data_IF_501539523391
#
_entry.id   IF_501539523391
#
_cell.length_a   1.000
_cell.length_b   1.000
_cell.length_c   1.000
_cell.angle_alpha   90.00
_cell.angle_beta   90.00
_cell.angle_gamma   90.00
#
_symmetry.space_group_name_H-M   'P 1'
#
loop_
_entity.id
_entity.type
_entity.pdbx_description
1 polymer ?
#
# COMPACT_ATOMS: atom_id res chain seq x y z
N UNK A 1 -26.55 35.02 0.09
CA UNK A 1 -27.03 34.10 -0.07
C UNK A 1 -27.63 32.72 1.19
N UNK A 2 -28.73 32.92 1.54
CA UNK A 2 -29.28 31.83 2.25
C UNK A 2 -29.30 31.08 1.52
N UNK A 3 -28.56 29.75 2.33
CA UNK A 3 -29.04 28.36 1.39
C UNK A 3 -29.81 27.96 2.08
N UNK A 4 -30.92 27.17 1.46
CA UNK A 4 -32.26 26.37 1.72
C UNK A 4 -32.01 25.51 2.38
N UNK A 5 -32.90 24.87 3.44
CA UNK A 5 -32.69 23.58 3.61
C UNK A 5 -32.53 22.36 3.06
N UNK A 6 -30.81 21.73 3.00
CA UNK A 6 -31.38 20.34 2.51
C UNK A 6 -32.02 18.92 2.77
N UNK A 7 -32.57 18.39 2.16
CA UNK A 7 -33.50 17.23 2.40
C UNK A 7 -32.26 16.14 3.25
N UNK A 8 -33.58 15.44 3.77
CA UNK A 8 -32.88 14.30 4.55
C UNK A 8 -32.04 13.47 3.58
N UNK A 9 -30.93 13.03 3.93
CA UNK A 9 -30.35 11.66 2.74
C UNK A 9 -31.15 10.85 3.03
N UNK A 10 -31.58 10.41 2.29
CA UNK A 10 -32.12 8.91 1.96
C UNK A 10 -31.40 7.55 1.67
N UNK A 11 -30.87 6.48 2.69
CA UNK A 11 -29.92 5.35 1.68
C UNK A 11 -29.84 4.83 0.65
N UNK A 12 -31.10 5.40 -0.23
CA UNK A 12 -31.01 5.24 -1.46
C UNK A 12 -29.28 6.22 -2.50
N UNK A 13 -29.35 7.21 -1.63
CA UNK A 13 -27.97 8.30 -2.33
C UNK A 13 -26.94 7.47 -2.56
N UNK A 14 -26.08 6.43 -1.87
CA UNK A 14 -24.91 6.09 -1.64
C UNK A 14 -24.80 4.47 -2.37
N UNK A 15 -25.64 4.21 -2.82
CA UNK A 15 -25.66 2.45 -3.57
C UNK A 15 -25.72 3.20 -5.27
N UNK A 16 -25.14 4.42 -5.77
CA UNK A 16 -24.62 4.24 -7.37
C UNK A 16 -24.13 3.61 -7.97
N UNK A 17 -22.48 3.42 -7.42
CA UNK A 17 -21.07 3.30 -7.68
C UNK A 17 -20.79 1.52 -8.53
N UNK A 18 -22.31 1.03 -8.28
CA UNK A 18 -22.12 -0.92 -8.75
C UNK A 18 -22.58 -1.52 -9.85
N UNK A 19 -23.85 -1.08 -10.74
CA UNK A 19 -24.56 -1.57 -11.65
C UNK A 19 -25.23 -2.85 -11.55
N UNK A 20 -25.58 -2.85 -9.91
CA UNK A 20 -26.68 -4.01 -9.70
C UNK A 20 -27.62 -3.07 -9.18
N UNK A 21 -28.83 -3.91 -8.98
CA UNK A 21 -30.04 -3.16 -8.54
C UNK A 21 -29.72 -3.40 -7.12
N UNK A 22 -29.68 -2.86 -6.22
CA UNK A 22 -29.12 -2.42 -5.06
C UNK A 22 -30.47 -3.32 -3.71
N UNK A 23 -30.37 -4.09 -3.01
CA UNK A 23 -31.07 -4.47 -2.16
C UNK A 23 -31.47 -3.80 -1.18
N UNK A 24 -32.65 -3.52 -0.08
CA UNK A 24 -33.20 -2.36 0.47
C UNK A 24 -31.90 -2.56 1.75
N UNK A 25 -31.80 -1.61 2.39
CA UNK A 25 -30.60 -1.81 3.30
C UNK A 25 -31.11 -2.58 4.66
N UNK A 26 -30.42 -3.64 5.50
CA UNK A 26 -31.77 -3.74 6.72
C UNK A 26 -31.40 -2.72 7.74
N UNK A 27 -32.58 -2.77 8.33
CA UNK A 27 -32.79 -1.41 9.41
C UNK A 27 -33.31 -2.06 10.63
N UNK A 28 -32.26 -2.17 11.62
CA UNK A 28 -32.49 -2.43 12.95
C UNK A 28 -33.05 -1.77 13.48
N UNK A 29 -34.01 -1.16 13.54
CA UNK A 29 -34.89 -0.52 14.87
C UNK A 29 -34.84 -0.83 16.24
N UNK A 30 -34.51 -0.13 17.00
CA UNK A 30 -34.63 -0.45 18.40
C UNK A 30 -33.14 -0.74 19.02
N UNK A 31 -32.95 -1.01 20.53
CA UNK A 31 -31.50 -1.07 21.54
C UNK A 31 -31.83 -2.82 21.61
N UNK A 32 -32.90 -3.44 21.69
CA UNK A 32 -32.84 -4.69 21.80
C UNK A 32 -33.36 -5.80 21.18
N UNK A 33 -33.50 -5.30 19.51
CA UNK A 33 -33.91 -5.87 17.93
C UNK A 33 -32.06 -6.88 17.77
N UNK A 34 -32.08 -8.07 17.85
CA UNK A 34 -31.30 -8.85 17.23
C UNK A 34 -31.56 -8.36 15.94
N UNK A 35 -30.31 -8.24 15.00
CA UNK A 35 -29.85 -8.17 13.74
C UNK A 35 -30.47 -9.94 13.11
N UNK A 36 -31.17 -9.73 11.73
CA UNK A 36 -31.34 -11.13 11.05
C UNK A 36 -30.10 -12.34 11.36
N UNK A 37 -30.81 -13.29 11.34
CA UNK A 37 -29.29 -14.46 11.21
C UNK A 37 -29.12 -14.79 10.21
N UNK A 38 -27.76 -14.43 9.66
CA UNK A 38 -27.28 -14.46 8.34
C UNK A 38 -26.59 -13.37 7.79
N UNK A 39 -25.67 -13.51 6.62
CA UNK A 39 -25.20 -12.56 6.07
C UNK A 39 -25.58 -11.40 5.69
N UNK A 40 -25.02 -10.09 5.50
CA UNK A 40 -25.64 -9.17 5.57
C UNK A 40 -24.67 -8.72 4.10
N UNK A 41 -25.35 -8.26 2.72
CA UNK A 41 -24.81 -8.22 1.76
C UNK A 41 -23.99 -6.94 1.26
N UNK A 42 -24.89 -5.84 2.37
CA UNK A 42 -24.77 -3.69 1.59
C UNK A 42 -24.81 -3.02 2.81
N UNK A 43 -25.79 -3.07 3.82
CA UNK A 43 -25.60 -2.11 4.40
C UNK A 43 -26.48 -2.39 5.73
N UNK A 44 -25.97 -2.53 7.30
CA UNK A 44 -26.39 -2.41 8.20
C UNK A 44 -26.58 -0.86 9.18
N UNK A 45 -28.14 -0.74 9.31
CA UNK A 45 -28.32 0.44 9.94
C UNK A 45 -28.57 -0.02 11.43
N UNK A 46 -27.70 0.69 12.05
CA UNK A 46 -27.30 0.40 13.93
C UNK A 46 -28.02 1.79 14.46
N UNK A 47 -29.14 2.10 15.35
CA UNK A 47 -29.98 2.93 15.82
C UNK A 47 -29.36 2.60 17.60
N UNK A 48 -28.62 3.40 17.84
CA UNK A 48 -28.16 3.99 19.37
C UNK A 48 -28.05 4.82 19.74
N UNK A 49 -28.96 4.91 20.88
CA UNK A 49 -29.32 6.49 21.44
C UNK A 49 -28.05 6.79 22.67
N UNK A 50 -28.28 7.86 22.59
CA UNK A 50 -26.76 8.78 22.46
C UNK A 50 -25.94 8.79 24.10
N UNK A 51 -26.61 8.55 24.96
CA UNK A 51 -26.11 8.76 26.40
C UNK A 51 -24.96 8.12 26.58
N UNK A 52 -24.55 7.14 25.96
CA UNK A 52 -23.61 6.35 26.44
C UNK A 52 -23.10 5.10 25.48
N UNK A 53 -22.51 5.07 24.52
CA UNK A 53 -21.95 4.13 24.18
C UNK A 53 -20.98 3.32 25.67
N UNK A 54 -21.48 2.51 26.53
CA UNK A 54 -21.44 2.00 27.30
C UNK A 54 -21.35 0.43 26.85
N UNK A 55 -20.68 -0.68 27.59
CA UNK A 55 -20.52 -1.87 27.26
C UNK A 55 -21.78 -2.96 26.81
N UNK A 56 -22.96 -1.87 27.63
CA UNK A 56 -24.01 -2.97 26.57
C UNK A 56 -24.36 -2.85 25.18
N UNK A 57 -23.76 -1.73 24.33
CA UNK A 57 -23.95 -2.15 22.77
C UNK A 57 -22.86 -2.09 22.06
N UNK A 58 -21.51 -3.42 22.82
CA UNK A 58 -20.92 -3.64 22.40
C UNK A 58 -21.12 -4.94 20.89
N UNK A 59 -22.26 -5.63 21.29
CA UNK A 59 -22.45 -7.27 20.83
C UNK A 59 -23.15 -6.67 19.42
N UNK A 60 -24.13 -5.82 19.19
CA UNK A 60 -25.16 -5.47 17.66
C UNK A 60 -23.79 -5.10 17.39
N UNK A 61 -22.70 -3.90 17.52
CA UNK A 61 -22.06 -3.83 16.14
C UNK A 61 -20.94 -4.76 16.21
N UNK A 62 -20.44 -5.89 17.01
CA UNK A 62 -19.75 -6.84 17.31
C UNK A 62 -20.49 -7.70 16.06
N UNK A 63 -21.92 -7.98 16.40
CA UNK A 63 -22.71 -9.12 15.19
C UNK A 63 -22.40 -8.45 14.07
N UNK A 64 -23.09 -6.96 13.74
CA UNK A 64 -23.21 -6.29 12.25
C UNK A 64 -21.89 -6.56 11.75
N UNK A 65 -20.94 -6.76 12.34
CA UNK A 65 -18.94 -6.96 12.09
C UNK A 65 -18.80 -8.26 11.24
N UNK A 66 -19.66 -9.02 12.47
CA UNK A 66 -19.11 -10.60 11.62
C UNK A 66 -20.77 -10.90 10.89
N UNK A 67 -21.74 -10.45 10.48
CA UNK A 67 -22.50 -10.50 9.68
C UNK A 67 -22.31 -9.92 8.51
N UNK A 68 -21.93 -8.81 8.11
CA UNK A 68 -21.24 -7.70 7.15
C UNK A 68 -20.59 -8.29 6.03
N UNK A 69 -20.69 -8.52 4.67
CA UNK A 69 -19.54 -9.19 4.16
C UNK A 69 -18.70 -7.83 3.83
N UNK A 70 -17.35 -8.40 3.43
CA UNK A 70 -16.21 -7.07 2.85
C UNK A 70 -17.04 -6.01 1.88
N UNK A 71 -16.90 -4.92 2.23
CA UNK A 71 -17.74 -3.58 1.83
C UNK A 71 -18.80 -3.47 1.95
N UNK A 72 -19.35 -4.52 3.36
CA UNK A 72 -20.65 -3.58 4.11
C UNK A 72 -20.27 -2.79 4.27
N UNK A 73 -21.46 -2.15 4.39
CA UNK A 73 -21.52 -0.51 5.18
C UNK A 73 -22.11 -0.78 6.45
N UNK A 74 -21.55 -0.13 8.12
CA UNK A 74 -22.23 0.01 8.67
C UNK A 74 -22.88 1.33 9.28
N UNK A 75 -24.21 1.56 9.15
CA UNK A 75 -24.36 3.25 9.57
C UNK A 75 -25.11 3.37 10.61
N UNK A 76 -24.18 3.97 11.63
CA UNK A 76 -24.89 4.09 13.38
C UNK A 76 -25.41 5.43 13.44
N UNK A 77 -26.45 5.35 13.97
CA UNK A 77 -26.81 7.16 14.45
C UNK A 77 -26.41 7.13 16.10
N UNK A 78 -25.86 8.18 16.78
CA UNK A 78 -25.45 8.16 17.55
C UNK A 78 -26.16 9.76 17.90
N UNK A 79 -26.73 10.16 19.42
CA UNK A 79 -26.46 11.32 19.86
C UNK A 79 -25.33 12.35 19.89
N UNK A 80 -25.38 13.55 20.33
CA UNK A 80 -24.06 14.70 20.73
C UNK A 80 -23.35 13.57 21.88
N UNK A 81 -23.72 12.94 22.60
CA UNK A 81 -22.64 12.39 23.57
C UNK A 81 -21.51 11.77 22.85
N UNK A 82 -21.48 10.98 21.96
CA UNK A 82 -20.43 10.84 21.24
C UNK A 82 -19.25 11.48 20.94
N UNK A 83 -19.08 12.82 21.03
CA UNK A 83 -18.05 14.13 20.67
C UNK A 83 -17.32 13.71 21.73
N UNK A 84 -17.09 13.10 23.00
CA UNK A 84 -16.27 13.24 23.86
C UNK A 84 -15.66 11.58 23.64
N UNK A 85 -16.04 10.85 22.97
CA UNK A 85 -15.27 9.58 22.94
C UNK A 85 -15.55 9.11 21.46
N UNK A 86 -15.15 9.96 20.47
CA UNK A 86 -14.87 9.48 19.28
C UNK A 86 -13.45 8.40 18.64
N UNK A 87 -12.18 8.96 19.52
CA UNK A 87 -11.62 8.24 19.23
C UNK A 87 -11.44 6.80 19.81
N UNK A 88 -11.89 6.28 21.04
CA UNK A 88 -12.40 5.17 21.67
C UNK A 88 -13.23 4.23 20.12
N UNK A 89 -14.23 4.99 20.15
CA UNK A 89 -15.42 4.55 19.15
C UNK A 89 -14.79 3.88 17.72
N UNK A 90 -13.64 5.10 17.06
CA UNK A 90 -13.21 4.52 15.50
C UNK A 90 -12.27 3.28 16.10
N UNK A 91 -11.23 3.25 17.32
CA UNK A 91 -10.37 2.46 17.72
C UNK A 91 -11.24 1.09 17.35
N UNK A 92 -12.20 1.23 17.94
CA UNK A 92 -12.81 -0.10 18.12
C UNK A 92 -13.70 -0.63 16.86
N UNK A 93 -14.46 0.09 15.86
CA UNK A 93 -14.48 -0.07 14.74
C UNK A 93 -13.38 -0.25 14.09
N UNK A 94 -12.39 0.12 13.92
CA UNK A 94 -10.91 -0.10 13.50
C UNK A 94 -10.85 -1.97 13.94
N UNK A 95 -10.67 -1.93 15.35
CA UNK A 95 -10.66 -3.34 15.56
C UNK A 95 -11.50 -4.63 15.25
N UNK A 96 -12.68 -4.12 14.42
CA UNK A 96 -13.63 -4.76 13.74
C UNK A 96 -13.61 -5.16 12.42
N UNK A 97 -12.45 -4.19 12.00
CA UNK A 97 -12.31 -4.68 10.80
C UNK A 97 -13.39 -2.97 9.56
N UNK A 98 -13.62 -2.31 10.45
CA UNK A 98 -14.27 -1.36 9.73
C UNK A 98 -13.60 0.15 9.82
N UNK A 99 -13.09 0.91 8.64
CA UNK A 99 -12.92 1.95 8.39
C UNK A 99 -13.77 3.33 8.38
N UNK A 100 -13.90 4.34 9.42
CA UNK A 100 -14.62 5.19 9.54
C UNK A 100 -14.66 5.84 8.20
N UNK A 101 -15.93 6.19 6.97
CA UNK A 101 -15.88 6.74 5.91
C UNK A 101 -16.24 8.05 6.60
N UNK A 102 -17.14 8.87 7.44
CA UNK A 102 -17.20 9.86 7.69
C UNK A 102 -18.01 9.92 9.16
N UNK A 103 -18.33 11.12 9.41
CA UNK A 103 -19.42 11.91 10.48
C UNK A 103 -20.09 12.80 10.23
N UNK A 104 -21.38 12.42 9.65
CA UNK A 104 -22.31 13.46 9.48
C UNK A 104 -23.00 14.19 10.73
N UNK A 105 -22.45 15.37 10.83
CA UNK A 105 -22.98 16.06 12.28
C UNK A 105 -24.78 16.63 11.77
N UNK A 106 -25.68 16.35 12.26
CA UNK A 106 -27.00 16.86 12.17
C UNK A 106 -27.68 17.07 13.50
N UNK A 107 -28.95 17.06 13.68
CA UNK A 107 -29.40 17.01 14.72
C UNK A 107 -28.94 15.40 15.60
N UNK A 108 -28.49 14.57 14.82
CA UNK A 108 -27.70 13.08 15.03
C UNK A 108 -26.23 13.10 14.83
N UNK A 109 -25.56 12.22 14.90
CA UNK A 109 -24.26 12.37 14.74
C UNK A 109 -24.74 10.86 13.72
N UNK A 110 -24.27 10.74 12.77
CA UNK A 110 -24.18 9.31 11.46
C UNK A 110 -22.80 9.03 11.65
N UNK A 111 -22.36 7.86 11.95
CA UNK A 111 -21.09 7.17 11.60
C UNK A 111 -21.62 6.30 10.06
N UNK A 112 -20.75 6.62 9.34
CA UNK A 112 -20.55 5.38 8.65
C UNK A 112 -19.59 4.60 7.65
N UNK A 113 -19.39 3.60 8.89
CA UNK A 113 -18.23 2.86 8.23
C UNK A 113 -18.15 1.87 7.40
N UNK A 114 -17.16 1.64 6.37
CA UNK A 114 -17.28 0.15 5.42
C UNK A 114 -16.50 -1.29 6.36
N UNK A 115 -16.78 -2.13 5.87
CA UNK A 115 -15.82 -3.19 6.44
C UNK A 115 -15.12 -3.57 5.00
N UNK A 116 -13.54 -3.43 5.95
CA UNK A 116 -12.48 -3.26 4.70
C UNK A 116 -12.29 -4.58 3.41
N UNK A 117 -12.31 -4.25 2.93
CA UNK A 117 -12.70 -5.08 1.20
C UNK A 117 -11.38 -5.37 1.14
N UNK A 118 -10.72 -5.58 1.88
CA UNK A 118 -8.94 -6.09 1.31
C UNK A 118 -8.90 -7.37 1.23
N UNK A 119 -9.20 -8.35 0.50
CA UNK A 119 -9.11 -9.36 -0.25
C UNK A 119 -7.87 -10.56 0.73
N UNK A 120 -7.96 -11.25 1.76
CA UNK A 120 -6.85 -11.79 2.67
C UNK A 120 -6.32 -10.94 3.51
N UNK A 121 -7.17 -9.94 4.17
CA UNK A 121 -6.25 -8.92 5.35
C UNK A 121 -7.28 -9.40 6.19
N UNK A 122 -6.74 -9.71 7.05
CA UNK A 122 -7.32 -10.12 8.43
C UNK A 122 -7.38 -8.77 9.34
N UNK A 123 -7.60 -8.69 10.23
CA UNK A 123 -7.57 -7.50 11.88
C UNK A 123 -6.64 -8.60 13.02
N UNK A 124 -5.75 -7.74 13.50
CA UNK A 124 -5.15 -8.30 14.68
C UNK A 124 -5.72 -7.85 16.33
N UNK A 125 -6.19 -8.29 17.29
CA UNK A 125 -6.70 -8.37 17.93
C UNK A 125 -5.84 -7.41 19.24
N UNK A 126 -6.01 -6.27 20.13
CA UNK A 126 -4.90 -6.01 20.97
C UNK A 126 -4.04 -7.10 21.82
N UNK A 127 -4.38 -7.73 22.00
CA UNK A 127 -4.04 -8.85 22.90
C UNK A 127 -3.03 -9.50 21.82
N UNK A 128 -3.39 -9.90 20.83
CA UNK A 128 -2.61 -10.24 19.67
C UNK A 128 -1.34 -9.99 19.08
N UNK A 129 -1.59 -8.32 19.19
CA UNK A 129 -0.93 -6.80 18.92
C UNK A 129 0.67 -7.00 20.25
N UNK A 130 0.35 -7.11 21.25
CA UNK A 130 0.81 -6.64 22.07
C UNK A 130 1.88 -8.11 21.86
N UNK A 131 1.20 -9.37 21.64
CA UNK A 131 2.38 -10.40 22.63
C UNK A 131 3.34 -10.46 20.77
N UNK A 132 3.02 -10.38 19.58
CA UNK A 132 3.13 -10.31 18.43
C UNK A 132 4.51 -9.45 18.62
N UNK A 133 4.23 -8.11 19.25
CA UNK A 133 5.29 -6.75 19.14
C UNK A 133 6.64 -7.03 20.36
N UNK A 134 6.14 -7.65 21.58
CA UNK A 134 6.90 -8.74 22.55
C UNK A 134 7.95 -9.34 22.02
N UNK A 135 7.92 -10.14 21.06
CA UNK A 135 8.39 -11.42 20.00
C UNK A 135 8.93 -10.52 18.90
N UNK A 136 8.69 -9.62 18.31
CA UNK A 136 9.40 -8.65 17.15
C UNK A 136 10.90 -8.71 17.46
N UNK A 137 12.09 -9.03 16.98
CA UNK A 137 13.54 -8.64 16.81
C UNK A 137 13.25 -6.95 15.45
N UNK A 138 13.70 -6.27 16.37
CA UNK A 138 14.49 -4.99 15.60
C UNK A 138 15.68 -4.77 15.87
N UNK A 139 15.99 -4.72 14.44
CA UNK A 139 17.49 -4.69 14.28
C UNK A 139 18.30 -3.19 14.59
N UNK A 140 17.83 -2.22 14.61
CA UNK A 140 18.58 -1.22 15.11
C UNK A 140 18.82 -0.23 16.58
N UNK A 141 17.62 -1.32 17.09
CA UNK A 141 17.47 -0.17 18.75
C UNK A 141 16.95 -1.71 19.38
N UNK A 142 17.65 -1.65 21.18
CA UNK A 142 16.93 -3.04 22.17
C UNK A 142 15.71 -2.14 22.69
N UNK A 143 14.93 -1.71 22.56
CA UNK A 143 14.12 -0.51 23.05
C UNK A 143 12.95 0.17 22.56
N UNK A 144 13.16 -0.52 20.79
CA UNK A 144 12.14 0.18 20.01
C UNK A 144 10.56 -0.43 20.32
N UNK A 145 10.30 -1.33 21.01
CA UNK A 145 8.81 -1.66 21.06
C UNK A 145 8.27 -0.53 22.04
N UNK A 146 8.59 -0.14 22.68
CA UNK A 146 7.83 0.88 23.78
C UNK A 146 7.28 1.80 22.58
N UNK A 147 8.56 2.22 21.75
CA UNK A 147 7.96 3.65 21.32
C UNK A 147 7.19 3.51 20.37
N UNK A 148 7.14 2.38 19.53
CA UNK A 148 6.38 2.06 18.67
C UNK A 148 4.90 1.64 19.15
N UNK A 149 4.88 1.16 20.08
CA UNK A 149 3.91 1.13 20.88
C UNK A 149 2.79 2.44 21.31
N UNK A 150 4.17 3.18 21.65
CA UNK A 150 3.57 4.84 21.62
C UNK A 150 2.82 5.20 20.34
N UNK A 151 3.73 5.15 19.72
CA UNK A 151 3.45 5.55 18.33
C UNK A 151 2.33 5.51 17.55
N UNK A 152 1.32 4.15 18.41
CA UNK A 152 -0.03 3.47 17.39
C UNK A 152 0.49 2.34 16.39
N UNK A 153 1.86 2.15 16.48
CA UNK A 153 2.65 1.21 15.23
C UNK A 153 2.81 -0.27 15.44
N UNK A 154 1.63 -0.68 16.54
CA UNK A 154 1.70 -2.23 16.59
C UNK A 154 1.15 -2.80 15.80
N UNK A 155 0.83 -4.17 15.75
CA UNK A 155 0.96 -5.24 14.30
C UNK A 155 -0.99 -4.74 14.28
N UNK A 156 -1.57 -4.16 13.34
CA UNK A 156 -3.16 -4.10 13.48
C UNK A 156 -3.71 -4.91 12.26
N UNK A 157 -3.11 -5.14 11.21
CA UNK A 157 -3.32 -6.31 10.59
C UNK A 157 -2.60 -7.33 9.60
N UNK A 158 -3.07 -8.43 9.30
CA UNK A 158 -2.37 -9.69 9.35
C UNK A 158 -3.10 -10.41 7.23
N UNK A 159 -1.57 -10.75 6.65
CA UNK A 159 -2.03 -11.21 5.57
C UNK A 159 -1.05 -12.50 5.35
N UNK A 160 -1.08 -13.27 3.91
CA UNK A 160 -0.07 -14.09 3.58
C UNK A 160 0.27 -13.94 2.11
N UNK A 161 1.62 -13.68 1.86
CA UNK A 161 2.01 -13.54 0.87
C UNK A 161 2.89 -14.92 0.21
N UNK A 162 2.40 -15.41 -0.72
CA UNK A 162 3.63 -16.56 -1.20
C UNK A 162 3.26 -18.00 0.24
N UNK A 163 2.42 -18.15 1.11
CA UNK A 163 2.35 -18.73 2.15
C UNK A 163 3.14 -17.92 3.65
N UNK A 164 4.09 -17.05 2.94
CA UNK A 164 4.63 -15.92 4.22
C UNK A 164 3.35 -15.73 4.83
N UNK A 165 3.43 -15.54 6.30
CA UNK A 165 2.66 -14.66 6.95
C UNK A 165 3.38 -13.26 7.28
N UNK A 166 2.86 -12.07 7.21
CA UNK A 166 2.92 -10.91 7.54
C UNK A 166 2.04 -9.83 7.96
N UNK A 167 2.13 -9.24 9.77
CA UNK A 167 1.49 -8.71 10.50
C UNK A 167 1.94 -6.88 9.29
N UNK A 168 0.92 -6.20 9.69
CA UNK A 168 1.13 -4.98 9.43
C UNK A 168 0.73 -3.47 10.79
N UNK A 169 1.70 -2.62 10.50
CA UNK A 169 1.15 -1.43 11.14
C UNK A 169 0.01 -0.66 10.28
N UNK A 170 -0.40 0.13 10.91
CA UNK A 170 -1.27 1.12 10.27
C UNK A 170 -0.32 2.25 9.31
N UNK A 171 -0.51 2.57 8.27
CA UNK A 171 0.50 3.04 7.49
C UNK A 171 0.44 4.92 8.29
N UNK A 172 2.02 5.25 7.84
CA UNK A 172 2.19 6.32 8.73
C UNK A 172 3.29 7.52 7.68
N UNK A 173 3.54 8.67 7.75
CA UNK A 173 4.35 9.61 6.89
C UNK A 173 5.56 10.06 7.70
N UNK A 174 6.68 9.59 7.58
CA UNK A 174 8.05 9.79 7.80
C UNK A 174 8.60 10.25 6.66
N UNK A 175 10.00 11.38 6.73
CA UNK A 175 11.25 12.11 5.76
C UNK A 175 10.06 12.26 3.98
N UNK A 176 8.60 12.62 4.25
CA UNK A 176 8.01 12.32 2.73
C UNK A 176 7.65 11.06 2.36
N UNK A 177 8.45 9.89 2.77
CA UNK A 177 7.54 8.82 2.45
C UNK A 177 6.14 8.47 3.40
N UNK A 178 5.50 7.44 2.40
CA UNK A 178 4.54 6.24 3.22
C UNK A 178 5.43 5.46 3.30
N UNK A 179 4.92 4.94 4.20
CA UNK A 179 5.28 3.64 5.17
C UNK A 179 4.61 2.96 6.09
N UNK A 180 4.93 1.78 6.25
CA UNK A 180 4.40 0.86 6.96
C UNK A 180 5.33 -0.14 7.71
N UNK A 181 5.10 -0.24 9.16
CA UNK A 181 5.88 -1.68 9.62
C UNK A 181 5.36 -2.86 9.07
N UNK A 182 6.32 -3.76 8.65
CA UNK A 182 5.81 -5.52 8.35
C UNK A 182 6.34 -6.25 9.41
N UNK A 183 5.80 -7.02 10.30
CA UNK A 183 6.09 -7.75 10.93
C UNK A 183 6.02 -9.16 10.58
N UNK A 184 7.24 -9.43 10.02
CA UNK A 184 7.54 -10.52 8.84
C UNK A 184 7.70 -11.94 9.67
N UNK A 185 6.70 -13.21 9.96
CA UNK A 185 6.70 -14.32 10.10
C UNK A 185 7.85 -15.34 9.60
N UNK A 186 8.95 -15.90 10.37
CA UNK A 186 9.75 -16.46 9.72
C UNK A 186 9.70 -18.39 9.99
N UNK A 187 10.10 -19.02 9.26
CA UNK A 187 9.76 -20.30 9.20
C UNK A 187 10.16 -21.25 10.33
N UNK A 188 10.92 -20.41 11.00
CA UNK A 188 11.09 -21.23 12.65
C UNK A 188 10.20 -20.21 13.37
N UNK A 189 9.35 -19.23 13.00
CA UNK A 189 8.47 -18.51 14.22
C UNK A 189 8.50 -17.32 14.68
N UNK A 190 10.51 -17.34 14.60
CA UNK A 190 10.83 -15.90 14.45
C UNK A 190 10.01 -14.68 14.02
N UNK A 191 9.96 -13.60 14.26
CA UNK A 191 9.51 -12.39 13.69
C UNK A 191 10.35 -11.29 13.56
N UNK A 192 10.29 -10.44 12.94
CA UNK A 192 11.15 -9.32 12.09
C UNK A 192 10.48 -8.39 11.80
N UNK A 193 11.13 -7.44 12.57
CA UNK A 193 10.54 -5.73 12.04
C UNK A 193 11.40 -5.45 10.28
N UNK A 194 10.14 -5.33 9.63
CA UNK A 194 10.98 -4.53 7.97
C UNK A 194 9.86 -3.23 7.82
N UNK A 195 10.89 -2.17 7.53
CA UNK A 195 10.13 -1.00 6.88
C UNK A 195 9.78 -1.24 5.74
N UNK A 196 8.37 -1.01 5.17
CA UNK A 196 7.80 -0.79 4.09
C UNK A 196 7.53 0.83 2.92
N UNK A 197 8.08 0.93 2.51
CA UNK A 197 7.79 2.28 1.94
C UNK A 197 7.06 2.37 0.61
N UNK A 198 6.41 3.76 -0.08
CA UNK A 198 6.30 3.99 -1.13
C UNK A 198 7.50 5.11 -1.72
N UNK A 199 8.27 4.08 -2.69
CA UNK A 199 8.48 4.84 -3.86
C UNK A 199 8.34 6.23 -4.31
N UNK A 200 8.95 7.82 -4.27
CA UNK A 200 8.46 8.53 -4.66
C UNK A 200 9.04 8.40 -6.49
N UNK A 201 9.99 8.10 -7.12
CA UNK A 201 9.53 7.66 -8.51
C UNK A 201 9.30 6.97 -8.85
N UNK A 202 8.54 5.59 -8.73
CA UNK A 202 7.70 4.28 -9.10
C UNK A 202 6.89 4.47 -8.40
N UNK A 203 6.04 5.22 -7.55
CA UNK A 203 5.16 4.64 -6.59
C UNK A 203 4.68 3.86 -6.45
N UNK A 204 5.22 2.26 -6.35
CA UNK A 204 5.42 1.10 -5.92
C UNK A 204 6.24 1.04 -4.31
N UNK A 205 5.67 0.18 -3.50
CA UNK A 205 6.25 -0.09 -2.08
C UNK A 205 7.47 -0.90 -2.20
N UNK A 206 8.35 -1.08 -1.57
CA UNK A 206 9.69 -1.65 -1.46
C UNK A 206 9.52 -1.44 0.28
N UNK A 207 10.44 -3.16 0.27
CA UNK A 207 11.41 -2.90 1.76
C UNK A 207 12.29 -2.62 1.59
N UNK A 208 12.50 -1.47 2.51
CA UNK A 208 13.92 -1.11 2.80
C UNK A 208 15.06 -2.56 3.64
N UNK A 209 16.33 -2.27 2.99
CA UNK A 209 17.65 -3.19 3.24
C UNK A 209 18.39 -2.81 4.00
N UNK A 210 18.25 -1.58 4.83
CA UNK A 210 18.59 -1.04 5.90
C UNK A 210 18.96 0.54 5.67
N UNK A 211 20.08 1.07 5.95
CA UNK A 211 20.80 2.10 5.78
C UNK A 211 21.79 2.47 5.52
N UNK A 212 22.41 3.01 4.72
CA UNK A 212 23.51 3.68 4.61
C UNK A 212 23.74 5.37 5.15
N UNK A 213 24.24 5.49 5.61
CA UNK A 213 23.97 6.72 6.62
C UNK A 213 22.61 6.96 6.73
N UNK A 214 21.75 7.78 5.92
CA UNK A 214 20.62 9.02 6.10
C UNK A 214 19.65 8.35 5.06
N UNK A 215 20.32 7.19 3.81
CA UNK A 215 19.69 6.86 3.10
C UNK A 215 19.39 5.59 3.31
N UNK A 216 17.59 5.14 2.66
CA UNK A 216 17.30 3.34 2.35
C UNK A 216 18.27 3.01 1.49
N UNK A 217 18.58 1.56 2.05
CA UNK A 217 18.95 1.01 1.75
C UNK A 217 18.06 0.11 0.23
N UNK A 218 18.53 0.56 -0.99
CA UNK A 218 17.75 0.11 -2.51
C UNK A 218 18.38 -1.66 -2.64
N UNK A 219 18.91 -2.14 -2.03
CA UNK A 219 19.65 -3.99 -2.15
C UNK A 219 21.37 -3.34 -2.44
N UNK A 220 21.76 -4.73 -3.11
CA UNK A 220 23.04 -5.03 -3.50
C UNK A 220 23.71 -4.00 -4.27
N UNK A 221 24.85 -3.36 -4.10
CA UNK A 221 25.31 -2.49 -4.77
C UNK A 221 24.34 -1.40 -6.08
N UNK A 222 23.35 -1.31 -5.97
CA UNK A 222 22.81 -0.05 -6.18
C UNK A 222 21.95 -0.36 -7.44
N UNK A 223 22.38 -1.23 -8.18
CA UNK A 223 22.51 -2.32 -9.58
C UNK A 223 20.76 -3.01 -9.33
N UNK A 224 20.19 -2.90 -8.10
CA UNK A 224 19.18 -4.06 -7.73
C UNK A 224 17.94 -3.10 -7.48
N UNK A 225 17.62 -1.88 -7.70
CA UNK A 225 16.71 -1.03 -7.16
C UNK A 225 15.50 -2.16 -7.04
N UNK A 226 15.39 -2.40 -8.08
CA UNK A 226 13.50 -3.01 -8.35
C UNK A 226 14.36 -4.39 -7.14
N UNK A 227 15.18 -5.13 -7.00
CA UNK A 227 14.88 -6.16 -5.40
C UNK A 227 14.08 -5.66 -4.30
N UNK A 228 14.10 -4.90 -4.09
CA UNK A 228 13.47 -4.29 -3.30
C UNK A 228 11.83 -4.00 -3.22
N UNK A 229 11.39 -4.29 -4.27
CA UNK A 229 10.32 -4.21 -4.86
C UNK A 229 9.07 -5.51 -3.84
N UNK A 230 8.17 -4.78 -3.78
CA UNK A 230 7.43 -5.56 -2.81
C UNK A 230 6.47 -6.51 -4.05
N UNK A 231 6.06 -8.10 -3.72
CA UNK A 231 4.93 -8.35 -4.40
C UNK A 231 3.93 -7.69 -4.80
N UNK A 232 3.68 -7.75 -6.52
CA UNK A 232 2.38 -7.33 -6.91
C UNK A 232 1.00 -7.44 -5.55
N UNK A 233 0.52 -8.57 -4.92
CA UNK A 233 -0.59 -8.85 -3.87
C UNK A 233 -0.35 -8.21 -2.76
N UNK A 234 1.16 -7.70 -2.22
CA UNK A 234 1.32 -7.22 -0.81
C UNK A 234 1.29 -5.60 -1.80
N UNK A 235 1.86 -5.04 -2.83
CA UNK A 235 1.32 -3.76 -3.66
C UNK A 235 -0.35 -3.29 -3.09
N UNK A 236 -0.92 -4.33 -3.89
CA UNK A 236 -2.47 -4.21 -3.44
C UNK A 236 -3.07 -3.85 -2.51
N UNK A 237 -2.31 -4.77 -1.10
CA UNK A 237 -2.87 -4.68 0.21
C UNK A 237 -2.56 -3.51 0.85
N UNK A 238 -0.86 -3.26 0.53
CA UNK A 238 -0.59 -1.80 1.31
C UNK A 238 -1.13 -0.21 0.75
N UNK A 239 -1.54 -0.65 -0.85
CA UNK A 239 -2.35 0.71 -1.47
C UNK A 239 -3.72 0.67 -1.26
N UNK A 240 -4.60 -0.48 -0.84
CA UNK A 240 -5.73 -0.74 -0.27
C UNK A 240 -5.42 0.06 1.22
N UNK A 241 -4.95 -0.43 1.74
CA UNK A 241 -4.85 0.08 3.31
C UNK A 241 -4.31 1.87 3.65
N UNK A 242 -3.71 1.95 2.68
CA UNK A 242 -3.11 3.52 2.71
C UNK A 242 -4.65 4.57 2.14
N UNK A 243 -5.63 4.04 1.51
CA UNK A 243 -6.29 4.91 0.98
C UNK A 243 -7.49 4.19 1.89
N UNK A 244 -7.79 3.45 2.88
CA UNK A 244 -8.48 3.03 3.75
C UNK A 244 -8.35 4.07 4.93
N UNK A 245 -6.91 3.77 5.60
CA UNK A 245 -6.48 4.15 6.84
C UNK A 245 -5.72 5.41 6.84
N UNK A 246 -6.04 6.38 7.63
CA UNK A 246 -5.32 7.71 7.19
C UNK A 246 -4.22 7.49 8.11
N UNK A 247 -2.61 8.03 7.13
CA UNK A 247 -1.43 8.03 7.50
C UNK A 247 -1.42 8.64 9.19
N UNK A 248 -0.81 8.07 10.01
CA UNK A 248 -0.26 9.06 10.87
C UNK A 248 0.56 9.92 11.04
N UNK A 249 0.21 10.86 11.74
CA UNK A 249 1.08 12.07 11.12
C UNK A 249 2.09 12.30 12.48
N UNK A 250 3.57 13.35 12.77
CA UNK A 250 4.24 12.83 13.51
C UNK A 250 5.78 12.73 13.66
N UNK A 251 6.20 12.86 14.95
CA UNK A 251 7.31 12.15 14.54
C UNK A 251 7.86 10.47 14.67
N UNK A 252 7.54 10.10 13.65
CA UNK A 252 8.01 8.53 13.95
C UNK A 252 9.31 8.14 13.75
N UNK A 253 10.24 8.94 14.05
CA UNK A 253 11.72 8.91 13.34
C UNK A 253 12.10 7.59 13.93
N UNK A 254 11.99 7.20 14.94
CA UNK A 254 12.36 6.03 15.33
C UNK A 254 11.44 4.50 15.11
N UNK A 255 10.29 5.22 15.02
CA UNK A 255 10.12 3.55 14.36
C UNK A 255 10.06 3.46 13.11
N UNK A 256 10.59 4.36 11.96
CA UNK A 256 11.25 4.78 11.04
C UNK A 256 12.83 3.72 11.14
N UNK A 257 13.21 3.88 11.79
CA UNK A 257 14.85 3.61 11.79
C UNK A 257 14.95 2.19 12.83
N UNK A 258 14.20 2.03 13.65
CA UNK A 258 14.24 0.62 14.66
C UNK A 258 14.39 -1.11 13.82
N UNK A 259 13.63 -0.68 12.58
CA UNK A 259 13.53 -2.11 11.51
C UNK A 259 14.63 -2.30 10.61
N UNK A 260 15.54 -0.80 10.94
CA UNK A 260 16.74 -0.67 9.74
C UNK A 260 18.33 -1.40 10.44
N UNK A 261 18.82 -2.00 9.33
CA UNK A 261 20.37 -2.56 9.85
C UNK A 261 20.79 -1.10 9.33
N UNK A 262 21.84 -1.19 9.90
CA UNK A 262 23.05 -0.19 9.64
C UNK A 262 23.81 -0.95 8.69
N UNK A 263 23.90 -0.47 7.28
CA UNK A 263 24.75 -0.64 6.15
C UNK A 263 26.01 -0.37 6.39
N UNK A 264 27.23 -0.64 5.80
CA UNK A 264 28.77 -0.14 5.74
C UNK A 264 28.83 -0.24 4.07
N UNK A 265 29.95 1.04 3.44
CA UNK A 265 29.81 0.82 2.30
C UNK A 265 30.88 -0.72 1.43
N UNK A 266 31.22 -1.48 2.21
CA UNK A 266 31.80 -2.22 1.42
C UNK A 266 30.49 -3.61 1.56
N UNK A 267 29.70 -3.05 1.55
CA UNK A 267 28.28 -3.94 1.26
C UNK A 267 28.07 -5.05 2.41
N UNK A 268 27.05 -6.11 2.39
CA UNK A 268 26.67 -7.58 2.87
C UNK A 268 25.78 -7.36 3.96
N UNK A 269 24.10 -6.60 3.87
CA UNK A 269 23.12 -6.72 4.79
C UNK A 269 22.42 -7.94 5.04
N UNK A 270 21.50 -8.55 5.65
CA UNK A 270 21.36 -9.74 5.78
C UNK A 270 20.50 -9.97 4.64
N UNK A 271 19.72 -8.72 3.91
CA UNK A 271 19.02 -8.27 2.69
C UNK A 271 20.12 -9.03 1.41
N UNK A 272 21.04 -9.12 1.32
CA UNK A 272 22.18 -9.70 0.53
C UNK A 272 22.32 -10.75 0.83
N UNK A 273 22.70 -11.40 1.89
CA UNK A 273 22.68 -13.12 1.99
C UNK A 273 21.12 -13.52 1.73
N UNK A 274 20.14 -13.04 1.84
CA UNK A 274 18.90 -13.75 1.61
C UNK A 274 18.14 -13.84 -0.10
N UNK A 275 19.20 -12.89 -0.93
CA UNK A 275 18.38 -12.89 -2.60
C UNK A 275 19.67 -13.39 -3.45
N UNK A 276 19.42 -14.25 -4.18
CA UNK A 276 20.19 -14.66 -5.26
C UNK A 276 19.63 -13.91 -6.42
N UNK A 277 20.83 -13.11 -7.10
CA UNK A 277 20.72 -12.41 -8.50
C UNK A 277 20.73 -13.41 -9.60
N UNK A 278 19.48 -13.08 -10.09
CA UNK A 278 19.36 -13.97 -11.61
C UNK A 278 19.23 -13.38 -12.79
N UNK A 279 19.89 -13.11 -14.05
CA UNK A 279 20.25 -12.80 -14.92
C UNK A 279 18.71 -13.11 -15.99
N UNK A 280 17.96 -11.79 -16.38
CA UNK A 280 16.69 -11.73 -16.98
C UNK A 280 16.97 -11.95 -18.32
N UNK A 281 17.89 -10.87 -18.69
CA UNK A 281 18.38 -10.41 -20.16
C UNK A 281 19.29 -9.37 -20.39
N UNK A 282 19.20 -8.68 -20.99
CA UNK A 282 20.37 -7.45 -21.66
C UNK A 282 20.18 -6.88 -22.76
N UNK A 283 20.65 -5.36 -22.60
CA UNK A 283 20.94 -4.54 -23.40
C UNK A 283 21.79 -4.88 -24.70
N UNK A 284 21.30 -4.77 -25.52
CA UNK A 284 22.84 -5.29 -26.58
C UNK A 284 23.37 -3.47 -27.23
N UNK A 285 22.75 -2.52 -26.95
CA UNK A 285 23.24 -1.04 -26.98
C UNK A 285 22.69 -0.28 -25.75
N UNK A 286 23.05 1.17 -25.67
CA UNK A 286 22.41 2.08 -25.01
C UNK A 286 20.90 2.09 -25.25
N UNK A 287 20.43 1.71 -26.44
CA UNK A 287 18.90 2.48 -26.59
C UNK A 287 18.28 1.65 -25.84
N UNK A 288 16.71 2.28 -25.29
CA UNK A 288 15.69 1.22 -24.84
C UNK A 288 15.16 0.20 -25.56
N UNK A 289 15.19 -0.30 -26.85
CA UNK A 289 14.49 -0.75 -27.78
C UNK A 289 15.41 -2.17 -28.18
N UNK A 290 16.59 -1.96 -27.41
CA UNK A 290 17.81 -3.08 -27.48
C UNK A 290 17.78 -4.10 -26.59
N UNK A 291 16.81 -4.59 -25.95
CA UNK A 291 16.65 -5.08 -24.48
C UNK A 291 16.14 -6.55 -25.28
N UNK A 292 17.00 -7.69 -25.04
CA UNK A 292 16.92 -9.28 -25.29
C UNK A 292 16.91 -10.16 -24.15
N UNK A 293 15.66 -10.77 -23.93
CA UNK A 293 15.44 -11.83 -22.92
C UNK A 293 16.65 -12.89 -22.90
N UNK A 294 17.06 -13.16 -22.01
CA UNK A 294 17.95 -14.59 -22.02
C UNK A 294 17.34 -15.68 -22.45
N UNK A 295 15.89 -15.33 -21.92
CA UNK A 295 15.32 -16.79 -22.26
C UNK A 295 13.67 -16.50 -23.13
N UNK A 296 13.60 -16.31 -23.85
CA UNK A 296 12.47 -15.56 -24.84
C UNK A 296 11.06 -15.91 -24.15
N UNK A 297 10.78 -17.34 -23.63
CA UNK A 297 9.72 -17.78 -23.29
C UNK A 297 9.91 -16.88 -21.52
N UNK A 298 10.41 -16.01 -20.90
CA UNK A 298 10.44 -15.54 -20.34
C UNK A 298 9.46 -13.95 -20.13
N UNK A 299 9.26 -13.95 -21.96
CA UNK A 299 8.74 -12.48 -22.11
C UNK A 299 7.24 -12.47 -21.22
N UNK A 300 6.45 -11.14 -21.38
CA UNK A 300 5.30 -11.45 -20.81
C UNK A 300 4.08 -12.08 -21.90
N UNK A 301 3.24 -12.53 -21.31
CA UNK A 301 1.88 -13.26 -21.89
C UNK A 301 0.72 -12.44 -21.87
N UNK A 302 0.39 -11.47 -22.44
CA UNK A 302 -0.61 -10.58 -22.29
C UNK A 302 -1.97 -11.13 -22.12
N UNK A 303 -2.60 -12.52 -22.94
CA UNK A 303 -3.09 -13.62 -22.71
C UNK A 303 -3.88 -14.06 -21.28
N UNK A 304 -2.09 -13.58 -20.39
CA UNK A 304 -2.51 -14.31 -19.19
C UNK A 304 -2.53 -13.22 -17.95
N UNK A 305 -3.38 -12.48 -17.84
CA UNK A 305 -3.80 -11.12 -17.11
C UNK A 305 -4.23 -11.71 -15.54
N UNK A 306 -3.57 -11.68 -14.95
CA UNK A 306 -3.84 -12.54 -13.43
C UNK A 306 -4.55 -10.99 -12.62
N UNK A 307 -3.93 -9.97 -12.73
CA UNK A 307 -4.75 -9.32 -11.67
C UNK A 307 -4.81 -7.72 -11.99
N UNK A 308 -5.92 -7.01 -11.65
CA UNK A 308 -5.60 -5.19 -11.90
C UNK A 308 -6.00 -4.84 -10.90
N UNK A 309 -5.39 -3.53 -10.02
CA UNK A 309 -5.56 -2.47 -9.50
C UNK A 309 -5.34 -1.50 -9.63
N UNK A 310 -5.69 -0.59 -8.21
CA UNK A 310 -5.62 1.36 -8.39
C UNK A 310 -4.28 0.95 -7.49
N UNK A 311 -3.44 1.76 -7.43
CA UNK A 311 -2.66 2.33 -6.91
C UNK A 311 -2.23 4.30 -6.48
N UNK A 312 -1.81 4.80 -5.72
CA UNK A 312 -1.80 6.03 -5.09
C UNK A 312 -0.12 6.40 -5.69
N UNK A 313 0.56 7.42 -6.93
CA UNK A 313 1.76 7.81 -7.09
C UNK A 313 2.22 9.32 -6.44
N UNK A 314 2.91 9.41 -5.85
CA UNK A 314 3.10 10.57 -5.02
C UNK A 314 2.99 11.79 -5.99
N UNK A 315 3.49 11.93 -7.20
CA UNK A 315 3.80 12.84 -8.28
C UNK A 315 2.55 12.77 -9.20
N UNK A 316 2.10 11.42 -9.54
CA UNK A 316 1.14 11.35 -11.04
C UNK A 316 -0.16 11.20 -10.19
N UNK A 317 -0.88 11.10 -8.97
CA UNK A 317 -1.93 10.83 -8.56
C UNK A 317 -2.70 9.19 -8.71
N UNK A 318 -3.69 8.87 -9.07
CA UNK A 318 -3.76 7.59 -9.25
C UNK A 318 -3.54 6.67 -10.49
N UNK A 319 -2.87 5.65 -10.00
CA UNK A 319 -2.65 5.02 -11.41
C UNK A 319 -3.00 3.66 -11.43
N UNK A 320 -3.58 3.11 -12.53
CA UNK A 320 -3.69 1.43 -13.02
C UNK A 320 -2.46 0.80 -12.86
N UNK A 321 -2.65 -0.77 -11.86
CA UNK A 321 -1.98 -1.64 -12.27
C UNK A 321 -2.16 -2.95 -12.66
N UNK A 322 -1.40 -3.53 -13.95
CA UNK A 322 -2.06 -4.61 -14.33
C UNK A 322 -0.88 -6.07 -14.48
N UNK A 323 -0.85 -6.54 -13.28
CA UNK A 323 0.10 -8.03 -13.25
C UNK A 323 -0.41 -8.90 -14.68
N UNK A 324 0.61 -9.40 -15.46
CA UNK A 324 0.97 -10.63 -16.31
C UNK A 324 1.93 -11.37 -15.95
N UNK A 325 1.53 -12.47 -15.94
CA UNK A 325 2.73 -13.49 -16.37
C UNK A 325 3.36 -14.11 -17.22
N UNK A 326 4.70 -14.38 -17.36
CA UNK A 326 5.59 -14.56 -18.36
C UNK A 326 4.76 -16.33 -18.96
N UNK A 327 5.18 -16.27 -20.68
CA UNK A 327 4.85 -17.26 -21.31
C UNK A 327 5.26 -18.45 -20.19
N UNK A 328 6.13 -19.03 -19.64
CA UNK A 328 6.59 -19.83 -19.01
C UNK A 328 6.31 -19.94 -17.81
N UNK A 329 5.72 -18.88 -17.11
CA UNK A 329 5.14 -18.71 -15.51
C UNK A 329 6.34 -18.42 -14.87
N UNK A 330 6.98 -18.28 -14.85
CA UNK A 330 8.21 -18.08 -13.91
C UNK A 330 8.26 -16.65 -13.51
N UNK A 331 7.90 -15.57 -14.36
CA UNK A 331 7.87 -14.52 -13.80
C UNK A 331 6.47 -13.53 -13.90
N UNK A 332 6.23 -12.37 -12.85
CA UNK A 332 5.11 -11.93 -12.89
C UNK A 332 5.50 -10.33 -12.98
N UNK A 333 5.00 -9.66 -14.48
CA UNK A 333 5.01 -8.48 -14.44
C UNK A 333 4.16 -7.05 -14.20
N UNK A 334 4.57 -6.29 -13.50
CA UNK A 334 3.62 -5.59 -12.79
C UNK A 334 3.56 -3.96 -14.24
N UNK A 335 2.69 -3.98 -14.81
CA UNK A 335 2.89 -2.92 -15.53
C UNK A 335 2.28 -1.72 -15.05
N UNK A 336 2.19 -0.57 -15.32
CA UNK A 336 1.91 0.89 -14.41
C UNK A 336 1.49 1.27 -15.53
N UNK A 337 0.07 1.90 -16.02
CA UNK A 337 -0.53 3.70 -16.41
C UNK A 337 -1.12 4.33 -15.44
N UNK A 338 -1.10 5.55 -16.34
CA UNK A 338 -1.68 6.71 -15.69
C UNK A 338 -2.73 7.30 -16.68
N UNK A 339 -3.30 8.51 -16.03
CA UNK A 339 -4.64 9.05 -16.73
C UNK A 339 -4.27 9.61 -17.98
N UNK A 340 -2.86 9.73 -17.98
CA UNK A 340 -2.30 10.67 -19.28
C UNK A 340 -2.08 9.40 -20.25
N UNK A 341 -2.43 8.27 -19.91
CA UNK A 341 -2.53 6.74 -20.90
C UNK A 341 -0.70 6.93 -20.99
N UNK A 342 0.12 7.00 -20.16
CA UNK A 342 1.07 6.73 -20.12
C UNK A 342 1.54 5.41 -19.63
N UNK A 343 2.46 4.48 -19.78
CA UNK A 343 2.88 3.06 -19.35
C UNK A 343 3.66 2.90 -19.29
N UNK A 344 4.70 2.37 -18.00
CA UNK A 344 6.00 1.84 -17.86
C UNK A 344 5.35 0.42 -17.24
N UNK A 345 6.60 -0.27 -17.53
CA UNK A 345 7.27 -1.85 -16.46
C UNK A 345 7.78 -1.31 -14.86
N UNK A 346 6.61 -1.47 -13.90
CA UNK A 346 7.02 -1.09 -12.61
C UNK A 346 8.18 -1.62 -11.72
N UNK A 347 7.80 -3.27 -12.19
CA UNK A 347 8.38 -4.16 -11.76
C UNK A 347 8.42 -5.60 -12.23
N UNK A 348 9.67 -6.55 -12.22
CA UNK A 348 9.49 -8.05 -12.63
C UNK A 348 9.64 -8.84 -11.44
N UNK A 349 8.89 -9.79 -11.25
CA UNK A 349 8.60 -10.54 -9.85
C UNK A 349 9.01 -11.95 -10.24
N UNK A 350 10.21 -12.67 -9.62
CA UNK A 350 10.65 -14.22 -10.02
C UNK A 350 9.70 -14.67 -9.11
N UNK A 351 9.02 -16.30 -9.81
CA UNK A 351 7.79 -17.21 -9.36
C UNK A 351 8.77 -17.82 -8.03
N UNK A 352 9.06 -17.66 -7.22
CA UNK A 352 9.99 -17.93 -5.72
C UNK A 352 9.41 -17.25 -4.43
N UNK A 353 9.79 -18.65 -3.48
CA UNK A 353 9.52 -18.04 -1.91
C UNK A 353 10.15 -16.71 -1.56
N UNK A 354 9.17 -15.60 -1.04
CA UNK A 354 9.61 -14.52 -0.75
C UNK A 354 10.50 -14.71 0.97
N UNK A 355 11.41 -13.92 1.02
CA UNK A 355 12.44 -13.55 2.26
C UNK A 355 11.68 -13.30 3.05
N UNK A 356 13.09 -13.36 4.26
CA UNK A 356 12.53 -11.81 5.12
C UNK A 356 11.74 -10.69 5.34
N UNK A 357 12.50 -9.95 4.42
CA UNK A 357 11.92 -8.79 3.89
C UNK A 357 11.05 -8.53 2.93
N UNK A 358 10.30 -9.92 2.34
CA UNK A 358 8.98 -9.71 1.85
C UNK A 358 8.97 -9.91 0.49
N UNK A 359 10.41 -9.98 0.36
CA UNK A 359 10.23 -9.40 -1.84
C UNK A 359 10.77 -11.21 -2.11
N UNK A 360 10.64 -11.66 -3.36
CA UNK A 360 11.24 -12.68 -3.87
C UNK A 360 12.64 -12.88 -3.22
N UNK A 361 12.68 -14.58 -3.03
CA UNK A 361 14.02 -14.63 -2.92
C UNK A 361 15.31 -14.58 -4.24
N UNK A 362 14.25 -14.97 -5.31
CA UNK A 362 15.42 -14.55 -6.52
C UNK A 362 15.29 -13.02 -7.23
N UNK A 363 16.02 -12.20 -6.74
CA UNK A 363 15.98 -11.16 -7.71
C UNK A 363 16.68 -10.95 -9.36
N UNK A 364 15.59 -10.83 -10.19
CA UNK A 364 16.20 -9.93 -11.66
C UNK A 364 17.09 -9.03 -11.80
N UNK A 365 17.99 -9.18 -12.66
CA UNK A 365 18.89 -8.21 -12.76
C UNK A 365 18.35 -7.62 -14.07
N UNK A 366 17.58 -6.44 -13.74
CA UNK A 366 16.49 -5.41 -14.69
C UNK A 366 17.31 -4.56 -15.43
N UNK A 367 18.05 -3.61 -14.59
CA UNK A 367 18.58 -2.57 -15.45
C UNK A 367 17.78 -1.68 -15.56
N UNK A 368 18.02 -1.18 -16.83
CA UNK A 368 16.93 0.19 -17.73
C UNK A 368 15.68 -0.59 -17.66
N UNK A 369 15.35 -2.19 -17.74
CA UNK A 369 14.21 -2.10 -18.01
C UNK A 369 13.13 -1.52 -16.95
N UNK A 370 13.78 -1.26 -16.03
CA UNK A 370 12.32 -0.76 -14.79
C UNK A 370 12.33 0.78 -14.56
N UNK A 371 13.37 1.11 -15.56
CA UNK A 371 13.34 2.66 -15.66
C UNK A 371 11.94 3.61 -15.37
N UNK A 372 11.58 4.13 -14.57
CA UNK A 372 10.11 4.69 -14.31
C UNK A 372 10.26 5.77 -15.18
N UNK A 373 9.16 6.20 -15.47
CA UNK A 373 8.58 7.44 -16.06
C UNK A 373 8.83 8.50 -15.72
N UNK A 374 8.76 8.99 -14.27
CA UNK A 374 9.07 9.87 -13.65
C UNK A 374 10.92 9.53 -12.73
N UNK A 375 11.69 10.57 -13.13
CA UNK A 375 13.20 10.00 -12.54
C UNK A 375 13.50 11.34 -12.17
N UNK A 376 14.94 10.92 -11.40
CA UNK A 376 16.13 12.01 -11.52
C UNK A 376 16.60 12.50 -12.87
N UNK A 377 17.14 14.01 -12.80
CA UNK A 377 17.36 14.17 -14.53
C UNK A 377 18.76 13.21 -14.36
N UNK A 378 19.53 13.33 -13.37
CA UNK A 378 20.82 13.09 -13.50
C UNK A 378 21.07 11.27 -14.11
N UNK A 379 19.85 10.39 -13.81
CA UNK A 379 19.37 9.39 -14.44
C UNK A 379 18.95 8.80 -15.50
N UNK A 380 18.23 9.82 -16.13
CA UNK A 380 18.16 10.19 -17.40
C UNK A 380 18.85 10.79 -18.49
N UNK A 381 19.17 9.66 -19.68
CA UNK A 381 19.84 10.54 -20.79
C UNK A 381 19.47 11.99 -21.25
N UNK A 382 19.76 13.00 -22.07
CA UNK A 382 19.67 14.25 -22.00
C UNK A 382 18.61 14.07 -23.25
N UNK A 383 18.54 13.07 -24.38
CA UNK A 383 17.89 13.06 -25.56
C UNK A 383 16.42 12.26 -24.76
N UNK A 384 16.02 11.44 -24.25
CA UNK A 384 15.04 11.40 -23.46
C UNK A 384 14.40 11.75 -22.15
N UNK A 385 14.94 13.11 -22.11
CA UNK A 385 14.80 14.32 -21.28
C UNK A 385 13.36 14.48 -21.55
N UNK A 386 12.07 14.41 -20.86
CA UNK A 386 10.71 15.58 -20.74
C UNK A 386 10.70 16.77 -19.84
N UNK A 387 9.69 16.58 -19.72
CA UNK A 387 9.32 17.90 -19.54
C UNK A 387 9.55 17.74 -17.45
N UNK A 388 10.14 18.38 -16.76
CA UNK A 388 10.90 19.05 -15.49
C UNK A 388 9.14 18.54 -14.46
N UNK A 389 8.88 18.03 -14.05
CA UNK A 389 7.70 17.28 -12.99
C UNK A 389 7.75 18.02 -11.75
N UNK A 390 8.92 17.59 -11.10
CA UNK A 390 9.48 17.97 -9.75
C UNK A 390 10.71 18.87 -9.43
N UNK A 391 10.59 20.44 -9.16
CA UNK A 391 11.58 21.09 -8.75
C UNK A 391 11.96 20.76 -7.26
N UNK A 392 13.10 20.65 -6.36
CA UNK A 392 13.34 20.78 -5.38
C UNK A 392 13.75 22.28 -4.81
N UNK A 393 13.93 23.07 -3.55
CA UNK A 393 14.31 23.85 -3.69
C UNK A 393 15.93 23.62 -2.74
N UNK A 394 16.45 23.77 -3.49
CA UNK A 394 18.12 23.33 -2.76
C UNK A 394 19.07 24.73 -2.38
N UNK A 395 19.50 25.11 -1.24
CA UNK A 395 20.49 25.69 -0.84
C UNK A 395 21.78 26.10 -1.36
N UNK A 396 21.61 26.97 -2.12
CA UNK A 396 23.35 27.29 -2.78
C UNK A 396 24.11 27.93 -1.87
N UNK A 397 25.08 27.04 -1.44
CA UNK A 397 26.22 27.96 -0.08
C UNK A 397 26.77 29.22 -0.70
N UNK A 398 27.19 29.05 -1.85
CA UNK A 398 28.06 29.79 -2.72
C UNK A 398 27.17 31.39 -2.89
N UNK A 399 25.57 31.06 -3.20
CA UNK A 399 25.57 32.41 -3.35
C UNK A 399 24.09 32.96 -2.15
N UNK A 400 24.36 32.37 -1.10
CA UNK A 400 23.54 32.65 -0.20
C UNK A 400 21.89 32.80 -0.38
N UNK A 401 21.81 31.79 -1.21
CA UNK A 401 20.08 31.48 -2.05
C UNK A 401 19.77 30.54 -1.67
N UNK A 402 18.13 29.91 -1.62
CA UNK A 402 17.79 29.24 -2.49
C UNK A 402 17.21 29.00 -3.46
N UNK A 403 17.39 28.07 -4.75
CA UNK A 403 17.21 27.99 -6.00
C UNK A 403 16.29 26.42 -6.14
N UNK A 404 15.63 26.63 -7.07
CA UNK A 404 14.58 25.82 -7.49
C UNK A 404 15.74 24.70 -9.04
N UNK A 405 15.94 23.82 -8.15
CA UNK A 405 16.54 23.12 -9.34
C UNK A 405 15.48 21.81 -9.93
N UNK A 406 15.55 21.71 -10.88
CA UNK A 406 14.61 20.18 -11.43
C UNK A 406 15.48 18.95 -10.59
N UNK A 407 14.58 18.07 -9.84
CA UNK A 407 14.89 17.27 -9.28
C UNK A 407 14.63 15.70 -10.21
N UNK A 408 13.31 15.83 -10.59
CA UNK A 408 12.76 14.97 -11.35
C UNK A 408 12.60 15.46 -12.72
N UNK A 409 12.52 15.11 -14.20
CA UNK A 409 11.68 14.33 -14.86
C UNK A 409 11.29 13.33 -15.97
N UNK A 410 10.40 13.83 -16.38
CA UNK A 410 9.50 12.57 -17.39
C UNK A 410 10.32 11.84 -18.23
N UNK A 411 10.76 10.73 -18.21
CA UNK A 411 11.17 9.71 -18.72
C UNK A 411 10.51 8.77 -20.09
N UNK A 412 9.39 9.39 -19.97
CA UNK A 412 8.12 8.09 -20.76
C UNK A 412 8.83 8.50 -22.27
N UNK A 413 9.41 9.02 -22.68
CA UNK A 413 10.40 8.81 -24.31
C UNK A 413 11.06 7.42 -24.46
N UNK A 414 11.86 7.55 -22.97
CA UNK A 414 12.67 6.60 -23.04
C UNK A 414 12.15 5.17 -22.26
N UNK A 415 10.92 4.88 -21.57
CA UNK A 415 9.98 4.05 -21.20
C UNK A 415 9.44 3.16 -22.52
N UNK A 416 8.68 4.54 -22.94
CA UNK A 416 7.63 3.88 -23.96
C UNK A 416 8.60 3.20 -25.50
N UNK A 417 10.24 2.64 -25.32
CA UNK A 417 10.48 1.80 -26.03
C UNK A 417 10.85 1.12 -25.69
N UNK A 418 10.91 0.64 -24.88
CA UNK A 418 10.93 -0.47 -24.02
C UNK A 418 10.30 -1.69 -24.63
N UNK A 419 10.62 -2.75 -25.05
CA UNK A 419 10.05 -3.69 -25.61
C UNK A 419 8.61 -3.83 -25.01
N UNK A 420 8.90 -4.88 -23.75
CA UNK A 420 7.75 -5.14 -22.91
C UNK A 420 6.68 -4.35 -22.73
N UNK A 421 6.98 -2.59 -22.50
CA UNK A 421 6.28 -1.50 -22.46
C UNK A 421 5.58 -1.77 -24.01
N UNK A 422 6.29 -1.42 -24.84
CA UNK A 422 5.71 -1.40 -26.26
C UNK A 422 4.71 -2.11 -26.11
N UNK A 423 4.69 -3.32 -26.16
CA UNK A 423 3.31 -4.53 -25.93
C UNK A 423 2.78 -4.47 -25.50
N UNK A 424 3.09 -4.41 -24.11
CA UNK A 424 1.31 -3.90 -23.21
C UNK A 424 1.05 -2.64 -23.90
N UNK A 425 1.63 -1.04 -24.45
CA UNK A 425 0.66 -0.53 -25.06
C UNK A 425 -0.10 -0.77 -26.06
N UNK A 426 0.24 -1.87 -26.84
CA UNK A 426 -0.20 -2.55 -28.37
C UNK A 426 -1.74 -3.28 -27.85
N UNK A 427 -1.66 -4.46 -26.68
CA UNK A 427 -2.23 -4.67 -25.87
C UNK A 427 -3.41 -3.97 -25.49
N UNK A 428 -3.29 -3.01 -25.04
CA UNK A 428 -3.98 -1.89 -24.46
C UNK A 428 -5.17 -1.55 -25.76
N UNK A 429 -4.61 -1.56 -26.77
CA UNK A 429 -5.59 -0.70 -27.72
C UNK A 429 -6.50 -2.12 -27.91
N UNK A 430 -5.92 -3.22 -28.25
CA UNK A 430 -6.65 -4.63 -29.20
C UNK A 430 -6.68 -5.66 -28.28
N UNK A 431 -7.30 -5.70 -26.90
CA UNK A 431 -7.51 -6.64 -26.34
C UNK A 431 -8.16 -7.67 -26.87
N UNK A 432 -7.16 -8.93 -26.68
CA UNK A 432 -7.97 -10.05 -27.56
C UNK A 432 -9.40 -10.60 -26.49
#
# INVERSE_FOLDING_TARGET
>A
MQLGPLDRPTPRALAFAAGQTPRPPVVVEGEDQALPSGPLDQVAVLHADANRISHQKTPAIEQAAEQLQPGGALMMTTGRGLMGDLEAFQERMDGLGFHTMGVVFQEKAYVVAEKDVLPGLGSVSPEQSRLLLARTQFAGQPDAHQQIEAAGLAPRFTTSIEGQRVHLSRPFRCRGYQATLGYVEGKDGSLKARLFYQSKSQGLWRSASGLLGQVLGKGPDGQFESSTTLPASLQKTLNGLTTAVPAVEGEQEVAFHAPLEKLNMKGGGQFDHELTAVHFGHFTSERPDSFEYARPEQAPDFSKLRDQFTLQHPSRGQLEAYVVDSQDESARYLFLRDSDQRAWLGSVEARTEVNSFMVPSQAYRLGALTHPAIEYVQQVAPEYRGETVVKEQVYNHFTNSYEELPTYVDATSFVNQLPPVRDFQAWLVTPD
#
